data_IF_396443831388
#
_entry.id   IF_396443831388
#
_cell.length_a   1.000
_cell.length_b   1.000
_cell.length_c   1.000
_cell.angle_alpha   90.00
_cell.angle_beta   90.00
_cell.angle_gamma   90.00
#
_symmetry.space_group_name_H-M   'P 1'
#
loop_
_entity.id
_entity.type
_entity.pdbx_description
1 polymer ?
#
# COMPACT_ATOMS: atom_id res chain seq x y z
N UNK A 1 20.91 24.74 4.05
CA UNK A 1 21.35 23.17 4.01
C UNK A 1 19.80 22.37 4.28
N UNK A 2 19.71 21.92 2.36
CA UNK A 2 18.73 21.06 2.36
C UNK A 2 18.52 19.72 2.85
N UNK A 3 18.38 19.17 3.09
CA UNK A 3 17.70 17.44 3.75
C UNK A 3 16.73 17.14 2.14
N UNK A 4 17.88 16.49 1.83
CA UNK A 4 17.25 15.13 0.62
C UNK A 4 16.51 14.14 1.15
N UNK A 5 15.01 14.19 1.54
CA UNK A 5 14.83 12.99 2.06
C UNK A 5 14.46 12.00 0.74
N UNK A 6 15.88 10.78 1.22
CA UNK A 6 15.74 10.22 0.82
C UNK A 6 14.45 8.65 1.36
N UNK A 7 13.97 8.83 -0.02
CA UNK A 7 12.68 7.70 -0.07
C UNK A 7 12.92 6.51 -0.14
N UNK A 8 13.69 6.01 0.65
CA UNK A 8 14.38 4.58 0.56
C UNK A 8 13.40 3.69 1.30
N UNK A 9 11.68 4.52 1.63
CA UNK A 9 11.06 3.12 2.35
C UNK A 9 9.61 3.25 1.03
N UNK A 10 9.51 3.83 -0.17
CA UNK A 10 8.12 3.88 -0.75
C UNK A 10 8.21 2.29 -1.57
N UNK A 11 7.14 2.03 -0.92
CA UNK A 11 6.49 0.97 -1.73
C UNK A 11 5.46 0.96 -2.87
N UNK A 12 5.80 0.38 -3.78
CA UNK A 12 4.28 0.15 -4.78
C UNK A 12 2.88 -0.42 -4.44
N UNK A 13 1.87 0.26 -4.14
CA UNK A 13 0.91 -0.28 -3.90
C UNK A 13 -0.32 -0.11 -4.63
N UNK A 14 -0.82 -0.81 -4.82
CA UNK A 14 -2.31 -1.06 -5.85
C UNK A 14 -3.62 -0.86 -4.80
N UNK A 15 -4.36 0.10 -4.98
CA UNK A 15 -5.61 0.69 -4.71
C UNK A 15 -6.61 0.05 -4.76
N UNK A 16 -7.35 -0.79 -4.22
CA UNK A 16 -8.45 -1.56 -4.39
C UNK A 16 -9.53 -1.01 -4.95
N UNK A 17 -9.53 0.02 -4.53
CA UNK A 17 -10.81 1.17 -5.02
C UNK A 17 -10.81 1.71 -6.34
N UNK A 18 -9.60 2.07 -7.18
CA UNK A 18 -9.19 3.19 -8.48
C UNK A 18 -8.58 2.07 -8.99
N UNK A 19 -7.67 0.83 -8.53
CA UNK A 19 -7.05 -0.19 -9.09
C UNK A 19 -5.73 0.50 -10.11
N UNK A 20 -5.28 1.67 -9.45
CA UNK A 20 -4.30 2.53 -9.45
C UNK A 20 -3.16 2.03 -9.06
N UNK A 21 -1.86 1.06 -8.93
CA UNK A 21 -0.57 1.54 -8.68
C UNK A 21 -0.20 2.72 -7.98
N UNK A 22 -0.30 2.51 -6.61
CA UNK A 22 0.97 4.61 -6.47
C UNK A 22 2.10 4.02 -5.43
N UNK A 23 3.19 4.70 -5.38
CA UNK A 23 4.40 4.84 -4.57
C UNK A 23 3.55 5.86 -3.50
N UNK A 24 3.84 4.31 -1.86
CA UNK A 24 3.60 5.36 -0.93
C UNK A 24 4.36 4.63 0.02
N UNK A 25 4.93 6.12 1.11
CA UNK A 25 5.82 5.27 2.38
C UNK A 25 4.94 4.74 3.40
N UNK A 26 5.34 3.70 3.71
CA UNK A 26 4.76 2.48 4.71
C UNK A 26 4.24 3.53 6.00
N UNK A 27 3.12 3.38 6.15
CA UNK A 27 3.31 4.17 7.57
C UNK A 27 2.45 2.91 8.77
N UNK A 28 3.93 2.56 9.30
CA UNK A 28 3.82 1.86 10.50
C UNK A 28 3.18 2.61 12.17
N UNK A 29 2.17 2.38 11.86
CA UNK A 29 1.56 2.89 13.62
C UNK A 29 1.41 1.74 14.09
N UNK A 30 1.65 2.14 15.50
CA UNK A 30 1.21 0.89 16.78
C UNK A 30 0.09 -0.38 16.30
N UNK A 31 -0.48 -0.05 15.81
CA UNK A 31 -1.90 -1.06 15.48
C UNK A 31 -2.33 -0.83 13.52
N UNK A 32 -1.67 -0.50 13.55
CA UNK A 32 -1.92 0.10 11.34
C UNK A 32 -1.34 0.21 10.87
N UNK A 33 -0.73 -0.64 9.93
CA UNK A 33 0.03 -0.85 8.75
C UNK A 33 -0.45 -0.71 6.94
N UNK A 34 -0.40 0.48 6.68
CA UNK A 34 -1.09 0.71 5.25
C UNK A 34 -0.58 2.41 4.93
N UNK A 35 -1.47 2.19 3.87
CA UNK A 35 -0.96 3.29 2.96
C UNK A 35 -2.12 4.33 2.55
N UNK A 36 -1.36 5.82 2.20
CA UNK A 36 -2.98 6.61 1.95
C UNK A 36 -2.92 6.69 0.19
N UNK A 37 -3.82 6.34 -0.51
CA UNK A 37 -4.38 6.39 -1.80
C UNK A 37 -4.52 8.32 -2.05
N UNK A 38 -3.43 8.97 -3.11
CA UNK A 38 -3.46 10.19 -3.51
C UNK A 38 -4.75 10.22 -4.34
N UNK A 39 -5.51 9.13 -4.95
CA UNK A 39 -6.79 9.34 -6.12
C UNK A 39 -7.84 9.34 -5.41
N UNK A 40 -7.89 8.42 -4.22
CA UNK A 40 -8.85 8.30 -3.40
C UNK A 40 -9.03 9.44 -2.17
N UNK A 41 -8.19 9.75 -1.59
CA UNK A 41 -7.72 9.71 -0.04
C UNK A 41 -8.24 8.60 1.02
N UNK A 42 -8.34 7.59 0.48
CA UNK A 42 -8.57 6.82 1.35
C UNK A 42 -7.76 5.64 2.32
N UNK A 43 -7.59 5.16 3.34
CA UNK A 43 -6.75 4.19 3.49
C UNK A 43 -6.61 2.80 2.94
N UNK A 44 -4.96 2.08 2.39
CA UNK A 44 -5.12 0.88 1.94
C UNK A 44 -4.49 0.09 3.17
N UNK A 45 -4.69 -0.82 3.41
CA UNK A 45 -3.95 -1.43 4.57
C UNK A 45 -3.03 -2.22 3.68
N UNK A 46 -2.46 -2.60 4.55
CA UNK A 46 -0.71 -3.21 4.00
C UNK A 46 -1.31 -4.45 3.41
N UNK A 47 -2.00 -5.05 4.10
CA UNK A 47 -2.45 -6.63 3.97
C UNK A 47 -3.25 -6.71 2.96
N UNK A 48 -3.77 -5.45 2.25
CA UNK A 48 -4.69 -5.43 1.23
C UNK A 48 -3.94 -5.45 -0.34
N UNK A 49 -2.75 -4.73 0.40
CA UNK A 49 -1.70 -3.83 -1.15
C UNK A 49 -0.46 -4.86 -1.19
N UNK A 50 -0.35 -6.04 -0.60
CA UNK A 50 0.23 -7.56 -0.38
C UNK A 50 -0.67 -8.57 -1.02
N UNK A 51 -0.90 -8.14 -2.30
CA UNK A 51 -1.93 -9.49 -3.41
C UNK A 51 -1.20 -10.70 -3.14
N UNK A 52 -0.69 -10.67 -2.09
CA UNK A 52 -0.06 -12.64 -1.92
C UNK A 52 -1.73 -13.12 -2.22
N UNK A 53 -1.26 -13.67 -3.61
CA UNK A 53 -2.34 -14.12 -4.39
C UNK A 53 -3.32 -15.33 -3.47
N UNK A 54 -4.02 -14.85 -2.54
CA UNK A 54 -5.11 -16.06 -1.85
C UNK A 54 -5.22 -17.27 -2.94
N UNK A 55 -4.50 -18.55 -2.78
CA UNK A 55 -4.91 -19.42 -3.54
C UNK A 55 -6.28 -19.94 -3.49
N UNK A 56 -6.77 -19.32 -4.32
CA UNK A 56 -8.40 -19.76 -4.56
C UNK A 56 -8.38 -20.90 -4.69
N UNK A 57 -8.63 -22.40 -3.54
CA UNK A 57 -8.57 -23.66 -3.87
C UNK A 57 -10.07 -23.67 -5.17
N UNK A 58 -9.32 -24.20 -6.24
CA UNK A 58 -10.04 -24.41 -7.57
C UNK A 58 -11.47 -25.45 -6.81
N UNK A 59 -12.46 -24.94 -6.92
CA UNK A 59 -13.56 -25.73 -6.37
C UNK A 59 -13.59 -26.85 -6.89
N UNK A 60 -12.90 -28.19 -5.74
CA UNK A 60 -13.58 -29.53 -6.03
C UNK A 60 -15.27 -29.62 -6.30
#
# INVERSE_FOLDING_TARGET
MGVRVTTENEHDVSCPHCKKGFAAQLMSGRRNRGFKCPHCRLFVPLDRAADAPIARDPAV
#
